data_IF_305098427920
#
_entry.id   IF_305098427920
#
_cell.length_a   1.000
_cell.length_b   1.000
_cell.length_c   1.000
_cell.angle_alpha   90.00
_cell.angle_beta   90.00
_cell.angle_gamma   90.00
#
_symmetry.space_group_name_H-M   'P 1'
#
loop_
_entity.id
_entity.type
_entity.pdbx_description
1 polymer ?
#
# COMPACT_ATOMS: atom_id res chain seq x y z
N UNK A 1 -8.28 -18.79 21.91
CA UNK A 1 -9.08 -18.76 20.11
C UNK A 1 -8.24 -17.43 20.16
N UNK A 2 -7.43 -17.48 18.66
CA UNK A 2 -6.56 -16.24 18.27
C UNK A 2 -7.41 -15.78 17.28
N UNK A 3 -7.93 -14.57 17.50
CA UNK A 3 -8.53 -13.77 16.10
C UNK A 3 -7.76 -13.57 14.88
N UNK A 4 -7.95 -13.73 14.07
CA UNK A 4 -7.08 -13.16 12.56
C UNK A 4 -8.37 -11.99 11.45
N UNK A 5 -7.31 -11.22 11.44
CA UNK A 5 -8.10 -9.88 10.38
C UNK A 5 -7.21 -10.08 9.46
N UNK A 6 -7.91 -9.93 8.29
CA UNK A 6 -7.16 -10.45 7.07
C UNK A 6 -7.68 -9.00 6.16
N UNK A 7 -6.53 -8.11 5.73
CA UNK A 7 -6.09 -6.69 5.20
C UNK A 7 -6.43 -6.96 3.23
N UNK A 8 -7.06 -6.06 2.45
CA UNK A 8 -6.95 -6.00 1.27
C UNK A 8 -6.20 -5.15 1.00
N UNK A 9 -4.88 -4.96 0.31
CA UNK A 9 -3.65 -4.59 -0.34
C UNK A 9 -4.04 -4.38 -1.78
N UNK A 10 -3.98 -2.87 -2.38
CA UNK A 10 -3.42 -3.13 -3.41
C UNK A 10 -2.28 -2.20 -3.63
N UNK A 11 -1.70 -1.80 -4.93
CA UNK A 11 -0.58 -0.75 -5.51
C UNK A 11 -1.23 0.40 -5.11
N UNK A 12 0.10 1.12 -4.07
CA UNK A 12 0.02 2.45 -4.08
C UNK A 12 -0.10 3.46 -5.24
N UNK A 13 -0.81 4.48 -5.59
CA UNK A 13 -0.82 5.90 -6.55
C UNK A 13 -0.58 7.03 -5.78
N UNK A 14 -0.03 7.79 -6.43
CA UNK A 14 0.50 9.29 -6.27
C UNK A 14 -0.25 9.89 -5.07
N UNK A 15 -1.42 9.82 -5.16
CA UNK A 15 -3.16 10.01 -4.53
C UNK A 15 -2.68 9.81 -2.83
N UNK A 16 -2.13 8.58 -2.72
CA UNK A 16 -2.00 7.63 -1.55
C UNK A 16 -1.00 8.99 -0.78
N UNK A 17 0.04 8.95 -1.16
CA UNK A 17 0.87 10.08 -0.90
C UNK A 17 0.68 11.62 -0.48
N UNK A 18 0.22 12.08 -2.10
CA UNK A 18 0.54 13.24 -2.28
C UNK A 18 -1.28 13.60 -2.24
N UNK A 19 -1.32 15.29 -2.20
CA UNK A 19 -2.48 15.64 -2.45
C UNK A 19 -2.83 16.55 -4.27
N UNK A 20 -4.12 16.84 -4.13
CA UNK A 20 -4.11 17.41 -5.37
C UNK A 20 -3.30 18.73 -5.67
N UNK A 21 -2.76 19.19 -4.78
CA UNK A 21 -1.71 20.45 -4.55
C UNK A 21 -0.19 19.64 -5.06
N UNK A 22 0.08 18.38 -4.77
CA UNK A 22 0.99 17.95 -4.74
C UNK A 22 2.05 17.49 -3.42
N UNK A 23 1.30 18.85 -2.17
CA UNK A 23 1.94 18.27 -0.80
C UNK A 23 1.78 16.72 -0.34
N UNK A 24 2.55 16.55 0.05
CA UNK A 24 3.00 15.15 0.85
C UNK A 24 1.82 15.24 1.98
N UNK A 25 1.06 13.94 1.77
CA UNK A 25 0.04 13.33 2.68
C UNK A 25 0.57 12.61 3.95
N UNK A 26 1.13 13.26 5.30
CA UNK A 26 1.96 12.81 6.32
C UNK A 26 0.85 11.67 6.85
N UNK A 27 1.48 11.07 7.50
CA UNK A 27 0.26 9.51 8.19
C UNK A 27 0.02 8.97 6.79
N UNK A 28 0.28 8.55 5.59
CA UNK A 28 -0.07 7.43 5.01
C UNK A 28 0.14 6.27 5.25
N UNK A 29 -0.65 5.08 5.36
CA UNK A 29 -0.04 3.64 5.76
C UNK A 29 0.35 2.92 4.42
N UNK A 30 1.64 2.70 4.54
CA UNK A 30 1.67 1.21 3.70
C UNK A 30 2.71 0.62 4.06
N UNK A 31 2.70 -1.08 2.94
CA UNK A 31 3.24 -2.08 3.19
C UNK A 31 4.47 -2.20 1.88
N UNK A 32 5.57 -2.67 1.87
CA UNK A 32 7.00 -2.75 1.23
C UNK A 32 6.71 -4.43 0.26
N UNK A 33 7.08 -4.77 -0.52
CA UNK A 33 7.02 -5.91 -1.09
C UNK A 33 8.37 -6.32 -1.29
N UNK A 34 8.79 -7.30 -1.20
CA UNK A 34 10.19 -7.59 -0.77
C UNK A 34 10.63 -8.21 -2.53
N UNK A 35 11.52 -8.57 -2.34
CA UNK A 35 12.42 -9.29 -4.19
C UNK A 35 12.34 -10.03 -4.57
N UNK A 36 11.60 -11.03 -3.61
CA UNK A 36 10.60 -12.12 -4.05
C UNK A 36 9.32 -12.69 -4.06
N UNK A 37 8.68 -11.29 -3.49
CA UNK A 37 7.32 -11.04 -4.34
C UNK A 37 6.45 -10.96 -2.81
N UNK A 38 7.30 -11.26 -1.70
CA UNK A 38 6.66 -11.45 -0.15
C UNK A 38 6.23 -9.91 0.28
N UNK A 39 4.92 -9.79 0.83
CA UNK A 39 4.84 -8.44 1.45
C UNK A 39 5.03 -8.62 2.74
N UNK A 40 6.03 -7.83 2.96
CA UNK A 40 6.09 -7.45 4.63
C UNK A 40 4.77 -7.32 5.35
N UNK A 41 4.87 -7.41 6.47
CA UNK A 41 3.10 -7.13 7.09
C UNK A 41 3.61 -6.38 8.01
N UNK A 42 4.38 -5.93 8.46
CA UNK A 42 5.00 -4.64 8.78
C UNK A 42 4.50 -3.44 8.28
N UNK A 43 3.58 -2.41 8.51
CA UNK A 43 3.23 -1.32 8.49
C UNK A 43 4.17 -0.14 8.52
N UNK A 44 4.69 1.00 7.77
CA UNK A 44 5.48 1.67 7.75
C UNK A 44 4.27 2.95 7.07
N UNK A 45 4.66 3.75 7.64
CA UNK A 45 3.76 5.68 7.64
C UNK A 45 4.94 6.88 6.85
N UNK A 46 4.50 7.21 5.62
CA UNK A 46 4.73 8.06 5.44
C UNK A 46 4.91 8.99 5.69
N UNK A 47 6.52 9.65 6.24
CA UNK A 47 6.31 10.83 7.40
C UNK A 47 7.67 11.74 6.56
N UNK A 48 7.97 13.21 7.41
CA UNK A 48 8.80 13.54 6.68
C UNK A 48 10.29 12.73 7.18
N UNK A 49 9.85 12.12 7.80
CA UNK A 49 11.53 10.99 8.22
C UNK A 49 11.99 9.76 7.14
N UNK A 50 10.80 10.07 6.40
CA UNK A 50 10.82 8.57 5.24
C UNK A 50 12.02 9.13 3.99
N UNK A 51 12.73 8.00 4.00
CA UNK A 51 13.87 8.64 3.43
C UNK A 51 13.02 8.22 1.51
N UNK A 52 13.22 9.52 1.10
CA UNK A 52 12.47 9.90 -0.30
C UNK A 52 12.91 9.09 -1.69
N UNK A 53 14.62 8.95 -1.32
CA UNK A 53 15.58 8.37 -2.48
C UNK A 53 14.92 6.67 -2.29
N UNK A 54 15.25 6.13 -1.29
CA UNK A 54 14.28 4.32 -1.13
C UNK A 54 13.21 4.27 -1.45
N UNK A 55 12.01 5.66 -0.63
CA UNK A 55 10.75 5.13 -1.29
C UNK A 55 10.40 5.55 -2.56
N UNK A 56 10.84 6.38 -3.02
CA UNK A 56 11.07 6.40 -4.36
C UNK A 56 11.66 5.01 -5.22
N UNK A 57 12.87 4.46 -5.53
CA UNK A 57 12.78 3.38 -5.92
C UNK A 57 11.86 2.58 -5.90
N UNK A 58 11.09 2.13 -4.58
CA UNK A 58 9.96 1.03 -4.40
C UNK A 58 9.23 1.59 -4.76
N UNK A 59 8.54 2.92 -4.82
CA UNK A 59 7.33 3.27 -5.59
C UNK A 59 7.43 3.16 -7.44
N UNK A 60 8.24 3.47 -7.75
CA UNK A 60 8.26 3.21 -9.43
C UNK A 60 8.91 1.32 -9.68
N UNK A 61 9.11 0.78 -8.64
CA UNK A 61 9.41 -0.66 -8.94
C UNK A 61 8.09 -1.32 -8.60
N UNK A 62 6.96 -0.49 -8.38
CA UNK A 62 5.20 -1.33 -7.78
C UNK A 62 5.45 -1.79 -6.65
N UNK A 63 6.14 -1.64 -6.13
CA UNK A 63 6.80 -2.47 -4.65
C UNK A 63 6.24 -2.09 -3.43
N UNK A 64 5.23 -1.31 -3.67
CA UNK A 64 4.50 -0.37 -2.43
C UNK A 64 3.08 -0.17 -2.23
N UNK A 65 2.29 -0.97 -1.88
CA UNK A 65 0.68 -1.22 -1.15
C UNK A 65 0.84 -0.75 -0.07
N UNK A 66 -1.02 -0.17 -0.22
CA UNK A 66 -1.95 0.11 0.48
C UNK A 66 -2.93 -0.50 1.12
N UNK A 67 -3.88 -0.14 1.88
CA UNK A 67 -4.72 -0.63 2.72
C UNK A 67 -5.65 -0.40 1.47
N UNK A 68 -6.82 -1.01 1.04
CA UNK A 68 -8.19 -0.79 0.20
C UNK A 68 -8.97 -0.12 0.90
N UNK A 69 -8.99 1.30 0.68
CA UNK A 69 -9.98 1.80 1.13
C UNK A 69 -11.76 1.81 1.09
N UNK A 70 -12.43 2.01 1.95
CA UNK A 70 -14.14 1.36 1.80
C UNK A 70 -14.74 1.86 -0.14
N UNK A 71 -14.03 2.78 0.11
CA UNK A 71 -14.62 3.77 -1.36
C UNK A 71 -13.30 2.87 -2.29
N UNK A 72 -12.76 2.33 -2.55
CA UNK A 72 -11.71 1.93 -3.43
C UNK A 72 -12.52 0.61 -4.56
N UNK A 73 -12.26 0.58 -6.03
CA UNK A 73 -13.34 0.06 -6.52
C UNK A 73 -13.03 -1.19 -6.45
N UNK A 74 -14.02 -1.85 -6.15
CA UNK A 74 -13.92 -3.91 -5.48
C UNK A 74 -14.41 -4.45 -6.67
N UNK A 75 -13.00 -4.86 -7.00
CA UNK A 75 -12.84 -5.83 -8.24
C UNK A 75 -14.03 -7.33 -8.19
N UNK A 76 -15.00 -7.38 -8.02
CA UNK A 76 -15.67 -8.78 -7.75
C UNK A 76 -15.16 -9.93 -8.58
N UNK A 77 -14.33 -10.42 -8.06
CA UNK A 77 -13.75 -11.78 -9.10
C UNK A 77 -14.73 -13.21 -8.57
N UNK A 78 -15.41 -13.29 -9.73
CA UNK A 78 -16.34 -15.01 -9.65
C UNK A 78 -15.12 -15.97 -9.13
N UNK A 79 -15.32 -16.47 -8.23
CA UNK A 79 -15.07 -17.80 -8.04
C UNK A 79 -15.06 -18.87 -8.79
N UNK A 80 -14.52 -19.07 -9.79
CA UNK A 80 -15.18 -20.44 -10.40
C UNK A 80 -15.06 -21.65 -9.26
N UNK A 81 -16.29 -22.46 -9.13
CA UNK A 81 -16.46 -23.30 -8.35
C UNK A 81 -15.69 -24.63 -8.92
N UNK A 82 -14.95 -24.98 -8.73
CA UNK A 82 -14.36 -26.64 -9.50
C UNK A 82 -15.36 -27.60 -8.40
#
# INVERSE_FOLDING_TARGET
MAKYVFMKLREAKKEDFADLFGDKRIGAIYFQQSITGAICTQPFYFSEETDLETFRELYTSCQLYVPTGIFDEVEIIEEKQN
#
